data_IF_899469259184
#
_entry.id   IF_899469259184
#
_cell.length_a   1.000
_cell.length_b   1.000
_cell.length_c   1.000
_cell.angle_alpha   90.00
_cell.angle_beta   90.00
_cell.angle_gamma   90.00
#
_symmetry.space_group_name_H-M   'P 1'
#
loop_
_entity.id
_entity.type
_entity.pdbx_description
1 polymer ?
#
# COMPACT_ATOMS: atom_id res chain seq x y z
N UNK A 1 -6.87 -5.03 -33.61
CA UNK A 1 -7.74 -4.89 -32.88
C UNK A 1 -7.42 -3.12 -32.13
N UNK A 2 -8.33 -2.31 -32.31
CA UNK A 2 -7.99 -0.85 -31.87
C UNK A 2 -8.21 -0.53 -30.50
N UNK A 3 -6.76 0.21 -29.92
CA UNK A 3 -7.12 0.23 -28.83
C UNK A 3 -7.91 1.27 -28.62
N UNK A 4 -8.66 1.71 -27.36
CA UNK A 4 -9.46 2.97 -27.30
C UNK A 4 -8.95 3.19 -25.56
N UNK A 5 -8.83 5.04 -25.59
CA UNK A 5 -8.69 5.39 -24.22
C UNK A 5 -9.57 6.31 -23.59
N UNK A 6 -10.51 6.15 -22.18
CA UNK A 6 -10.87 7.27 -22.04
C UNK A 6 -10.03 8.07 -20.92
N UNK A 7 -10.30 9.07 -20.96
CA UNK A 7 -10.22 10.46 -20.24
C UNK A 7 -11.19 11.07 -19.24
N UNK A 8 -10.87 10.42 -18.08
CA UNK A 8 -12.33 10.60 -17.40
C UNK A 8 -11.45 12.11 -15.95
N UNK A 9 -13.01 12.72 -15.46
CA UNK A 9 -12.14 13.62 -14.41
C UNK A 9 -13.26 13.27 -13.16
N UNK A 10 -12.94 12.66 -12.27
CA UNK A 10 -13.53 12.54 -11.15
C UNK A 10 -14.34 13.96 -10.05
N UNK A 11 -14.85 14.12 -9.83
CA UNK A 11 -15.57 15.18 -8.55
C UNK A 11 -16.02 14.59 -7.68
N UNK A 12 -15.25 13.91 -6.35
CA UNK A 12 -15.61 13.30 -5.19
C UNK A 12 -16.37 14.37 -3.97
N UNK A 13 -17.47 13.98 -3.48
CA UNK A 13 -17.82 14.97 -2.34
C UNK A 13 -16.48 14.84 -1.15
N UNK A 14 -16.85 15.26 -0.23
CA UNK A 14 -16.24 15.21 0.99
C UNK A 14 -15.91 14.59 1.41
N UNK A 15 -16.92 13.36 1.41
CA UNK A 15 -16.87 12.05 2.29
C UNK A 15 -16.23 11.20 1.68
N UNK A 16 -16.04 11.05 0.00
CA UNK A 16 -15.46 10.01 -1.30
C UNK A 16 -13.83 10.76 -1.13
N UNK A 17 -13.60 12.31 -0.84
CA UNK A 17 -12.51 12.88 -1.03
C UNK A 17 -11.68 12.24 -0.21
N UNK A 18 -12.10 12.73 1.64
CA UNK A 18 -11.67 11.77 2.55
C UNK A 18 -11.44 10.36 2.57
N UNK A 19 -11.70 9.51 2.55
CA UNK A 19 -11.58 8.14 1.29
C UNK A 19 -10.74 7.46 0.86
N UNK A 20 -10.57 8.94 -0.11
CA UNK A 20 -9.45 8.20 -1.42
C UNK A 20 -8.51 9.10 -0.79
N UNK A 21 -8.03 9.87 0.26
CA UNK A 21 -7.09 10.13 1.10
C UNK A 21 -6.66 9.35 1.98
N UNK A 22 -7.64 8.84 2.38
CA UNK A 22 -7.48 7.76 3.63
C UNK A 22 -6.51 6.34 2.72
N UNK A 23 -7.10 5.96 1.96
CA UNK A 23 -6.71 4.86 0.66
C UNK A 23 -5.38 5.23 0.27
N UNK A 24 -4.85 5.90 0.22
CA UNK A 24 -3.99 6.67 -0.49
C UNK A 24 -2.60 6.61 0.21
N UNK A 25 -3.27 7.13 1.50
CA UNK A 25 -2.10 7.53 2.46
C UNK A 25 -1.96 6.45 3.28
N UNK A 26 -2.82 5.19 3.39
CA UNK A 26 -2.41 4.52 4.16
C UNK A 26 -2.04 3.11 2.72
N UNK A 27 -2.09 2.97 1.56
CA UNK A 27 -1.58 2.29 0.63
C UNK A 27 -0.05 2.40 0.49
N UNK A 28 0.51 4.46 0.58
CA UNK A 28 2.30 4.80 0.56
C UNK A 28 2.58 3.93 1.84
N UNK A 29 2.16 4.01 2.48
CA UNK A 29 2.76 4.07 3.69
C UNK A 29 3.36 2.60 3.95
N UNK A 30 2.05 1.66 4.01
CA UNK A 30 2.51 0.91 3.99
C UNK A 30 3.69 0.00 2.89
N UNK A 31 3.46 0.41 1.61
CA UNK A 31 4.61 0.51 0.42
C UNK A 31 5.86 0.73 1.08
N UNK A 32 5.83 1.85 1.52
CA UNK A 32 7.23 2.89 2.16
C UNK A 32 7.50 1.63 3.20
N UNK A 33 6.77 1.04 4.50
CA UNK A 33 7.22 0.10 5.45
C UNK A 33 8.09 -0.95 4.77
N UNK A 34 7.16 -1.45 3.86
CA UNK A 34 7.79 -3.20 2.99
C UNK A 34 9.16 -2.65 2.01
N UNK A 35 8.99 -1.51 1.73
CA UNK A 35 10.04 -1.21 0.81
C UNK A 35 11.55 -1.23 1.38
N UNK A 36 11.47 0.01 2.77
CA UNK A 36 12.41 0.11 3.37
C UNK A 36 13.13 -0.99 4.38
N UNK A 37 12.62 -1.99 4.31
CA UNK A 37 12.34 -2.98 5.23
C UNK A 37 13.53 -4.20 4.05
N UNK A 38 13.00 -4.14 2.86
CA UNK A 38 14.21 -4.44 1.53
C UNK A 38 14.95 -4.19 1.15
N UNK A 39 15.19 -2.69 1.36
CA UNK A 39 16.44 -1.43 1.04
C UNK A 39 17.53 -1.53 2.25
N UNK A 40 17.05 -2.56 3.84
CA UNK A 40 17.66 -2.46 4.65
C UNK A 40 17.87 -4.25 4.58
N UNK A 41 17.43 -4.89 4.26
CA UNK A 41 18.09 -6.78 4.13
C UNK A 41 19.28 -6.16 2.92
N UNK A 42 18.57 -6.15 1.76
CA UNK A 42 19.46 -6.13 0.60
C UNK A 42 20.94 -5.19 1.48
N UNK A 43 20.93 -4.23 2.15
CA UNK A 43 22.15 -3.36 2.61
C UNK A 43 23.25 -4.71 3.50
N UNK A 44 22.04 -5.09 4.07
CA UNK A 44 22.58 -6.04 5.49
C UNK A 44 23.12 -7.74 4.44
N UNK A 45 22.91 -7.57 3.66
CA UNK A 45 22.79 -8.69 2.42
C UNK A 45 22.62 -8.95 1.40
N UNK A 46 23.56 -8.78 0.51
CA UNK A 46 23.17 -8.48 -1.28
C UNK A 46 22.44 -9.92 -2.16
N UNK A 47 22.88 -10.90 -1.27
CA UNK A 47 22.51 -12.04 -2.07
C UNK A 47 20.74 -12.68 -1.07
N UNK A 48 20.49 -11.73 0.07
CA UNK A 48 18.73 -11.79 0.46
C UNK A 48 17.92 -11.89 -0.74
N UNK A 49 17.16 -12.46 -0.54
CA UNK A 49 16.27 -12.94 -1.27
C UNK A 49 14.97 -11.74 -1.10
N UNK A 50 14.26 -11.25 -1.30
CA UNK A 50 13.18 -10.32 -1.17
C UNK A 50 11.80 -10.95 -0.65
N UNK A 51 11.51 -10.46 0.32
CA UNK A 51 9.54 -11.29 0.42
C UNK A 51 8.90 -11.35 -0.49
N UNK A 52 8.01 -12.36 -0.86
CA UNK A 52 6.87 -12.43 -1.36
C UNK A 52 5.66 -11.84 -1.02
N UNK A 53 5.06 -11.74 -2.14
CA UNK A 53 3.76 -11.09 -1.89
C UNK A 53 2.94 -11.91 -0.24
N UNK A 54 2.45 -13.16 -0.38
CA UNK A 54 1.93 -14.24 1.56
C UNK A 54 3.28 -13.49 2.34
N UNK A 55 3.82 -13.08 2.29
CA UNK A 55 4.73 -13.42 3.29
C UNK A 55 4.37 -11.24 3.68
N UNK A 56 4.65 -10.39 3.02
CA UNK A 56 3.64 -8.80 3.15
C UNK A 56 2.87 -8.88 3.64
N UNK A 57 1.85 -9.92 3.27
CA UNK A 57 0.26 -9.68 3.62
C UNK A 57 0.19 -10.05 4.92
N UNK A 58 1.05 -11.04 5.11
CA UNK A 58 1.46 -11.45 7.03
C UNK A 58 1.83 -10.61 8.03
N UNK A 59 2.87 -9.68 7.27
CA UNK A 59 3.15 -8.85 7.63
C UNK A 59 2.05 -7.09 7.67
N UNK A 60 1.53 -7.43 6.70
CA UNK A 60 0.37 -6.16 7.20
C UNK A 60 -0.58 -6.67 8.44
N UNK A 61 -0.97 -7.53 8.59
CA UNK A 61 -1.52 -8.17 9.99
C UNK A 61 -0.95 -7.28 11.06
N UNK A 62 0.34 -7.47 11.49
CA UNK A 62 1.31 -7.05 12.28
C UNK A 62 1.14 -5.87 12.07
N UNK A 63 0.95 -4.90 10.90
CA UNK A 63 1.17 -3.47 11.05
C UNK A 63 -0.07 -2.57 11.49
N UNK A 64 -1.11 -3.77 10.73
CA UNK A 64 -2.90 -3.42 11.57
C UNK A 64 -2.82 -3.27 12.91
N UNK A 65 -2.25 -4.07 13.78
CA UNK A 65 -2.39 -4.03 15.15
C UNK A 65 -1.54 -2.96 15.82
N UNK A 66 -0.26 -3.01 15.49
CA UNK A 66 0.73 -1.46 15.73
C UNK A 66 -0.14 0.01 15.19
N UNK A 67 -0.16 -0.20 14.04
CA UNK A 67 -0.94 0.91 13.16
C UNK A 67 -2.64 1.09 13.31
N UNK A 68 -3.86 1.04 13.85
CA UNK A 68 -5.01 0.63 14.11
C UNK A 68 -5.65 1.94 13.17
N UNK A 69 -5.21 3.18 13.14
CA UNK A 69 -5.51 3.64 11.57
C UNK A 69 -5.37 2.93 10.37
N UNK A 70 -4.92 2.09 10.00
CA UNK A 70 -4.79 1.30 8.96
C UNK A 70 -5.90 0.33 8.87
N UNK A 71 -6.76 -0.01 9.56
CA UNK A 71 -8.49 -0.29 9.65
C UNK A 71 -9.35 0.63 9.05
N UNK A 72 -8.88 1.93 8.85
CA UNK A 72 -10.01 2.82 8.13
C UNK A 72 -9.66 2.93 6.91
N UNK A 73 -8.68 2.66 6.00
CA UNK A 73 -8.63 2.49 4.62
C UNK A 73 -9.43 0.78 4.15
N UNK A 74 -10.05 1.12 3.23
CA UNK A 74 -11.22 -0.06 1.92
C UNK A 74 -9.99 -1.21 1.85
N UNK A 75 -10.74 -2.27 2.89
CA UNK A 75 -9.77 -3.78 2.47
C UNK A 75 -10.76 -4.54 1.98
N UNK A 76 -10.68 -4.76 0.43
CA UNK A 76 -11.41 -5.43 -0.41
C UNK A 76 -10.34 -6.99 -0.49
#
# INVERSE_FOLDING_TARGET
MVLKAFKLRLYPNKTQSNQIHVNFGCARFVWNQMLNMHIERYKNNKKAKFQGRYSMDVMLKALKIEYPWLKQAEST
#
